data_IF_911414343924
#
_entry.id   IF_911414343924
#
_cell.length_a   1.000
_cell.length_b   1.000
_cell.length_c   1.000
_cell.angle_alpha   90.00
_cell.angle_beta   90.00
_cell.angle_gamma   90.00
#
_symmetry.space_group_name_H-M   'P 1'
#
loop_
_entity.id
_entity.type
_entity.pdbx_description
1 polymer ?
#
# COMPACT_ATOMS: atom_id res chain seq x y z
N UNK A 1 -22.14 -23.29 -11.54
CA UNK A 1 -21.91 -22.28 -11.92
C UNK A 1 -20.23 -22.33 -11.97
N UNK A 2 -19.29 -22.03 -13.28
CA UNK A 2 -17.70 -21.95 -13.27
C UNK A 2 -17.46 -20.96 -12.65
N UNK A 3 -16.58 -20.92 -11.41
CA UNK A 3 -15.68 -20.17 -10.86
C UNK A 3 -14.45 -20.36 -10.39
N UNK A 4 -13.66 -19.25 -11.13
CA UNK A 4 -12.11 -19.66 -11.23
C UNK A 4 -11.47 -18.46 -10.32
N UNK A 5 -10.54 -18.62 -8.89
CA UNK A 5 -9.87 -18.28 -8.65
C UNK A 5 -8.20 -18.23 -9.12
N UNK A 6 -7.88 -17.15 -10.06
CA UNK A 6 -7.10 -16.73 -10.58
C UNK A 6 -5.52 -16.62 -9.63
N UNK A 7 -5.51 -16.34 -8.80
CA UNK A 7 -3.87 -16.00 -7.86
C UNK A 7 -4.22 -15.79 -6.18
N UNK A 8 -4.79 -17.11 -6.13
CA UNK A 8 -5.41 -16.89 -4.71
C UNK A 8 -4.25 -17.25 -3.52
N UNK A 9 -3.48 -17.28 -4.02
CA UNK A 9 -2.45 -17.45 -2.71
C UNK A 9 -1.68 -16.59 -1.78
N UNK A 10 -2.05 -15.14 -2.30
CA UNK A 10 -1.71 -14.26 -1.25
C UNK A 10 -2.68 -13.96 -0.72
N UNK A 11 -3.92 -14.14 -0.68
CA UNK A 11 -5.04 -13.90 0.49
C UNK A 11 -5.69 -15.40 1.12
N UNK A 12 -4.93 -16.57 0.50
CA UNK A 12 -5.24 -18.09 1.46
C UNK A 12 -4.14 -18.53 0.82
N UNK A 13 -3.06 -18.47 2.36
CA UNK A 13 -2.00 -19.23 1.82
C UNK A 13 -2.23 -20.95 2.00
N UNK A 14 -3.22 -21.05 2.74
CA UNK A 14 -3.93 -22.40 3.21
C UNK A 14 -4.54 -22.41 4.89
N UNK A 15 -4.24 -21.03 5.01
CA UNK A 15 -5.19 -20.96 6.13
C UNK A 15 -6.69 -20.70 6.35
N UNK A 16 -7.08 -20.35 5.57
CA UNK A 16 -8.64 -19.99 5.25
C UNK A 16 -9.22 -20.91 4.62
N UNK A 17 -10.62 -21.38 4.80
CA UNK A 17 -11.56 -22.37 4.27
C UNK A 17 -11.81 -21.53 2.97
N UNK A 18 -11.73 -22.42 1.93
CA UNK A 18 -12.92 -22.01 0.58
C UNK A 18 -14.19 -22.33 0.38
N UNK A 19 -14.62 -23.21 1.56
CA UNK A 19 -16.03 -23.96 1.48
C UNK A 19 -17.36 -22.95 1.40
N UNK A 20 -16.68 -21.90 1.64
CA UNK A 20 -18.45 -20.52 1.26
C UNK A 20 -18.27 -20.99 0.13
N UNK A 21 -17.14 -20.79 -0.68
CA UNK A 21 -17.08 -20.23 -2.42
C UNK A 21 -17.10 -21.53 -3.08
N UNK A 22 -17.16 -22.40 -3.05
CA UNK A 22 -17.46 -23.97 -3.04
C UNK A 22 -18.95 -24.28 -3.32
N UNK A 23 -19.46 -23.78 -2.27
CA UNK A 23 -20.91 -24.29 -2.04
C UNK A 23 -21.61 -23.32 -2.94
N UNK A 24 -21.43 -22.40 -4.34
CA UNK A 24 -21.70 -21.94 -4.91
C UNK A 24 -21.48 -22.26 -6.48
N UNK A 25 -20.45 -22.94 -6.60
CA UNK A 25 -20.03 -23.42 -7.35
C UNK A 25 -19.46 -24.74 -8.33
N UNK A 26 -18.55 -24.98 -9.20
CA UNK A 26 -17.82 -26.00 -9.45
C UNK A 26 -16.08 -24.52 -9.67
N UNK A 27 -16.05 -24.76 -8.78
CA UNK A 27 -14.39 -23.79 -8.27
C UNK A 27 -12.88 -24.33 -8.62
N UNK A 28 -12.14 -23.52 -9.44
CA UNK A 28 -11.03 -24.10 -9.80
C UNK A 28 -9.68 -23.05 -9.22
N UNK A 29 -8.70 -23.53 -8.12
CA UNK A 29 -7.73 -22.40 -8.14
C UNK A 29 -6.73 -22.41 -8.36
N UNK A 30 -6.01 -21.39 -9.08
CA UNK A 30 -4.74 -20.64 -8.74
C UNK A 30 -3.98 -20.37 -7.80
N UNK A 31 -2.56 -20.14 -7.55
CA UNK A 31 -1.67 -19.85 -7.33
C UNK A 31 -1.28 -18.12 -7.37
N UNK A 32 -0.49 -18.41 -8.29
CA UNK A 32 0.13 -17.26 -8.79
C UNK A 32 0.12 -17.25 -9.84
N UNK A 33 0.36 -15.57 -10.39
CA UNK A 33 0.11 -14.96 -12.03
C UNK A 33 0.97 -14.42 -12.14
N UNK A 34 1.72 -13.95 -13.45
CA UNK A 34 2.17 -12.98 -13.48
C UNK A 34 1.27 -11.32 -13.64
N UNK A 35 1.90 -10.58 -13.37
CA UNK A 35 1.35 -9.25 -12.70
C UNK A 35 0.93 -8.56 -14.28
N UNK A 36 1.29 -9.06 -15.83
CA UNK A 36 1.27 -8.85 -17.29
C UNK A 36 0.74 -9.58 -17.81
N UNK A 37 0.44 -10.74 -17.36
CA UNK A 37 0.31 -12.13 -18.04
C UNK A 37 -1.22 -12.36 -18.71
N UNK A 38 -1.83 -11.62 -19.32
CA UNK A 38 -2.89 -11.66 -20.03
C UNK A 38 -3.25 -12.83 -20.89
N UNK A 39 -2.55 -13.35 -21.52
CA UNK A 39 -2.48 -14.65 -22.29
C UNK A 39 -2.88 -15.80 -20.99
N UNK A 40 -2.41 -15.82 -19.78
CA UNK A 40 -2.36 -16.69 -18.51
C UNK A 40 -3.63 -16.30 -18.19
N UNK A 41 -4.04 -15.48 -18.27
CA UNK A 41 -5.23 -14.85 -17.22
C UNK A 41 -6.91 -15.39 -18.06
N UNK A 42 -6.50 -15.19 -19.49
CA UNK A 42 -7.17 -16.12 -20.61
C UNK A 42 -7.31 -17.41 -20.30
N UNK A 43 -6.17 -17.91 -20.05
CA UNK A 43 -6.37 -19.45 -20.14
C UNK A 43 -7.05 -20.16 -18.75
N UNK A 44 -6.65 -19.33 -17.84
CA UNK A 44 -7.36 -19.92 -16.25
C UNK A 44 -8.92 -19.11 -16.35
N UNK A 45 -9.22 -17.94 -16.79
CA UNK A 45 -10.59 -17.61 -16.83
C UNK A 45 -11.50 -18.47 -17.68
N UNK A 46 -10.87 -18.88 -19.05
CA UNK A 46 -11.84 -19.99 -19.95
C UNK A 46 -12.79 -19.65 -20.34
N UNK A 47 -13.99 -20.77 -19.90
CA UNK A 47 -15.54 -20.69 -19.68
C UNK A 47 -16.23 -20.47 -18.45
N UNK A 48 -15.47 -19.60 -17.84
CA UNK A 48 -15.69 -19.34 -16.61
C UNK A 48 -17.06 -18.30 -16.69
N UNK A 49 -18.04 -18.60 -15.88
CA UNK A 49 -18.59 -17.27 -15.60
C UNK A 49 -18.53 -16.46 -14.31
N UNK A 50 -17.32 -16.69 -13.21
CA UNK A 50 -17.26 -15.91 -12.45
C UNK A 50 -15.66 -15.56 -12.42
N UNK A 51 -14.58 -14.84 -12.00
CA UNK A 51 -13.15 -14.27 -11.76
C UNK A 51 -13.06 -14.07 -11.07
N UNK A 52 -12.58 -14.50 -9.80
CA UNK A 52 -11.60 -14.13 -8.58
C UNK A 52 -10.58 -13.82 -8.46
N UNK A 53 -10.45 -13.14 -8.83
CA UNK A 53 -8.63 -11.90 -8.79
C UNK A 53 -8.21 -11.34 -7.86
N UNK A 54 -6.72 -11.37 -7.59
CA UNK A 54 -6.05 -10.60 -6.75
C UNK A 54 -5.66 -9.39 -7.72
N UNK A 55 -4.23 -9.85 -9.15
CA UNK A 55 -3.52 -9.20 -9.11
C UNK A 55 -3.28 -9.50 -10.80
N UNK A 56 -4.33 -10.42 -11.25
CA UNK A 56 -4.14 -11.19 -12.75
C UNK A 56 -4.62 -9.56 -13.05
N UNK A 57 -4.24 -9.41 -14.37
CA UNK A 57 -4.85 -8.22 -15.04
C UNK A 57 -6.17 -8.77 -15.99
N UNK A 58 -7.03 -7.59 -15.78
CA UNK A 58 -8.16 -7.92 -16.42
C UNK A 58 -8.73 -7.19 -17.57
N UNK A 59 -7.78 -6.78 -18.90
CA UNK A 59 -8.10 -6.31 -19.80
C UNK A 59 -9.13 -6.11 -20.45
N UNK A 60 -9.11 -5.06 -21.55
CA UNK A 60 -10.25 -5.35 -22.73
C UNK A 60 -9.99 -6.74 -23.32
N UNK A 61 -9.07 -6.89 -23.38
CA UNK A 61 -8.29 -8.19 -24.41
C UNK A 61 -8.96 -9.65 -23.45
N UNK A 62 -8.81 -9.18 -21.97
CA UNK A 62 -9.15 -10.43 -21.58
C UNK A 62 -10.53 -10.71 -21.43
N UNK A 63 -11.49 -9.70 -21.35
CA UNK A 63 -12.95 -9.37 -21.20
C UNK A 63 -13.23 -10.23 -22.60
N UNK A 64 -13.02 -9.48 -23.68
CA UNK A 64 -13.40 -10.21 -25.54
C UNK A 64 -12.98 -11.56 -25.56
N UNK A 65 -12.06 -12.14 -24.63
CA UNK A 65 -11.65 -13.68 -24.66
C UNK A 65 -12.49 -14.58 -23.91
N UNK A 66 -13.28 -13.86 -22.94
CA UNK A 66 -14.03 -14.93 -22.16
C UNK A 66 -15.53 -14.68 -22.13
N UNK A 67 -16.17 -14.45 -23.32
CA UNK A 67 -17.88 -14.64 -23.45
C UNK A 67 -18.44 -15.16 -22.33
N UNK A 68 -18.03 -15.76 -21.74
CA UNK A 68 -18.82 -16.21 -20.25
C UNK A 68 -18.80 -15.80 -19.20
N UNK A 69 -18.14 -15.02 -19.09
CA UNK A 69 -17.75 -13.55 -17.91
C UNK A 69 -19.03 -12.94 -17.57
N UNK A 70 -19.62 -13.35 -16.53
CA UNK A 70 -20.81 -12.37 -15.87
C UNK A 70 -20.80 -11.26 -14.65
N UNK A 71 -19.16 -12.04 -13.85
CA UNK A 71 -18.70 -11.19 -12.15
C UNK A 71 -17.50 -11.22 -12.30
N UNK A 72 -16.70 -9.91 -11.93
CA UNK A 72 -15.59 -9.79 -11.34
C UNK A 72 -14.98 -9.64 -10.31
N UNK A 73 -14.43 -10.25 -9.45
CA UNK A 73 -14.11 -9.96 -7.99
C UNK A 73 -13.20 -9.98 -7.74
N UNK A 74 -12.73 -8.73 -7.19
CA UNK A 74 -10.76 -8.18 -6.53
C UNK A 74 -10.97 -8.98 -5.31
N UNK A 75 -9.94 -9.56 -4.88
CA UNK A 75 -9.55 -9.92 -3.17
C UNK A 75 -8.60 -9.08 -2.52
N UNK A 76 -9.01 -7.32 -3.48
CA UNK A 76 -8.21 -6.76 -3.13
C UNK A 76 -9.13 -4.92 -2.79
N UNK A 77 -9.09 -3.96 -2.08
CA UNK A 77 -9.29 -2.90 -2.09
C UNK A 77 -9.09 -2.45 -3.54
N UNK A 78 -7.83 -1.87 -4.19
CA UNK A 78 -7.39 -2.05 -4.90
C UNK A 78 -7.94 -2.70 -6.46
N UNK A 79 -8.32 -2.15 -7.69
CA UNK A 79 -8.99 -2.23 -8.57
C UNK A 79 -8.36 -2.56 -10.09
N UNK A 80 -7.22 -2.02 -9.65
CA UNK A 80 -6.86 -0.67 -11.00
C UNK A 80 -6.26 -2.13 -12.12
N UNK A 81 -6.06 -3.17 -12.05
CA UNK A 81 -6.00 -4.34 -12.30
C UNK A 81 -6.65 -4.88 -13.19
N UNK A 82 -8.28 -4.08 -13.18
CA UNK A 82 -9.62 -4.68 -14.07
C UNK A 82 -9.87 -3.20 -14.97
N UNK A 83 -10.26 -3.31 -16.30
CA UNK A 83 -10.74 -2.16 -16.91
C UNK A 83 -12.28 -2.41 -16.85
N UNK A 84 -11.90 -1.22 -15.28
CA UNK A 84 -13.72 -1.26 -14.80
C UNK A 84 -14.53 -0.80 -15.62
N UNK A 85 -13.99 0.46 -16.84
CA UNK A 85 -14.92 1.27 -17.65
C UNK A 85 -15.50 0.16 -18.71
N UNK A 86 -14.17 -0.63 -19.48
CA UNK A 86 -14.79 -1.63 -19.89
C UNK A 86 -15.73 -2.65 -19.84
N UNK A 87 -15.39 -3.18 -18.72
CA UNK A 87 -16.62 -4.21 -18.02
C UNK A 87 -17.71 -3.65 -17.69
N UNK A 88 -18.33 -2.26 -17.40
CA UNK A 88 -19.38 -1.90 -17.26
C UNK A 88 -20.03 -1.71 -18.94
N UNK A 89 -19.13 -1.63 -19.73
CA UNK A 89 -19.53 -1.77 -21.21
C UNK A 89 -20.04 -2.87 -21.57
N UNK A 90 -19.62 -3.75 -20.80
CA UNK A 90 -19.65 -5.37 -21.60
C UNK A 90 -20.95 -5.68 -20.59
N UNK A 91 -21.03 -4.84 -19.12
CA UNK A 91 -22.53 -5.29 -18.41
C UNK A 91 -21.93 -6.02 -17.52
N UNK A 92 -20.58 -6.47 -17.13
CA UNK A 92 -20.18 -7.27 -16.42
C UNK A 92 -20.14 -6.47 -14.72
N UNK A 93 -20.40 -6.47 -13.74
CA UNK A 93 -20.07 -6.09 -12.66
C UNK A 93 -18.60 -6.63 -12.01
N UNK A 94 -18.20 -5.06 -11.38
CA UNK A 94 -16.45 -5.66 -10.83
C UNK A 94 -16.86 -5.03 -9.54
N UNK A 95 -16.79 -6.42 -8.49
CA UNK A 95 -16.86 -5.74 -7.01
C UNK A 95 -15.49 -5.85 -6.64
N UNK A 96 -15.17 -5.15 -5.09
CA UNK A 96 -13.88 -5.65 -4.84
C UNK A 96 -13.98 -5.61 -2.88
N UNK A 97 -13.02 -5.86 -2.27
CA UNK A 97 -13.13 -5.71 -0.67
C UNK A 97 -12.56 -4.80 -0.41
N UNK A 98 -13.73 -3.28 0.05
CA UNK A 98 -13.22 -2.24 0.21
C UNK A 98 -12.86 -2.32 2.27
N UNK A 99 -11.55 -1.23 2.36
CA UNK A 99 -12.03 -1.29 3.92
C UNK A 99 -11.05 -2.10 4.81
N UNK A 100 -10.58 -3.47 4.45
CA UNK A 100 -10.36 -4.76 5.20
C UNK A 100 -8.72 -4.16 5.77
N UNK A 101 -8.26 -3.19 5.29
CA UNK A 101 -6.53 -3.02 5.69
C UNK A 101 -6.30 -1.12 6.03
N UNK A 102 -7.42 -0.69 6.56
CA UNK A 102 -7.16 0.59 7.52
C UNK A 102 -6.42 0.19 8.57
N UNK A 103 -6.42 -0.35 9.37
CA UNK A 103 -5.76 -0.75 10.82
C UNK A 103 -4.06 -1.17 9.97
N UNK A 104 -4.05 -2.39 9.50
CA UNK A 104 -3.18 -2.91 9.27
C UNK A 104 -1.62 -2.48 8.33
N UNK A 105 -2.57 -1.49 7.13
CA UNK A 105 -1.35 -0.42 6.63
C UNK A 105 -1.40 0.57 7.52
N UNK A 106 -1.59 1.46 8.55
CA UNK A 106 -1.31 1.97 8.96
C UNK A 106 -0.23 1.76 10.61
N UNK A 107 -0.91 0.70 10.42
CA UNK A 107 0.47 0.02 11.82
C UNK A 107 1.20 -0.59 11.07
N UNK A 108 1.74 -0.71 9.82
CA UNK A 108 2.64 -0.86 9.07
C UNK A 108 3.40 0.18 8.90
N UNK A 109 2.96 1.45 8.54
CA UNK A 109 3.31 2.65 8.36
C UNK A 109 4.19 3.02 9.68
N UNK A 110 3.58 3.36 10.33
CA UNK A 110 4.33 3.08 11.92
C UNK A 110 5.23 2.21 12.46
N UNK A 111 5.23 1.26 11.81
CA UNK A 111 6.39 0.32 12.14
C UNK A 111 7.77 0.25 11.27
N UNK A 112 6.84 0.54 10.03
CA UNK A 112 8.30 1.25 8.75
C UNK A 112 8.96 2.38 9.52
N UNK A 113 8.89 3.76 10.23
CA UNK A 113 8.80 4.90 10.61
C UNK A 113 9.36 4.61 11.75
N UNK A 114 9.16 3.67 12.66
CA UNK A 114 10.22 3.64 14.21
C UNK A 114 11.02 2.35 13.68
N UNK A 115 11.35 1.67 12.36
CA UNK A 115 12.55 0.86 12.53
C UNK A 115 13.33 2.46 11.43
N UNK A 116 13.40 2.88 10.82
CA UNK A 116 13.70 3.94 10.31
C UNK A 116 14.64 4.90 11.59
N UNK A 117 13.92 4.95 12.18
CA UNK A 117 14.37 6.23 13.32
C UNK A 117 14.89 5.29 14.76
N UNK A 118 14.89 4.15 14.57
CA UNK A 118 15.44 3.22 16.34
C UNK A 118 16.39 2.69 15.65
N UNK A 119 16.52 1.81 14.38
CA UNK A 119 16.92 1.00 13.84
C UNK A 119 17.00 -0.42 14.69
N UNK A 120 15.48 -1.19 15.00
CA UNK A 120 15.10 -1.98 15.82
C UNK A 120 15.92 -3.16 15.31
N UNK A 121 15.96 -3.58 14.31
CA UNK A 121 16.15 -5.05 13.59
C UNK A 121 17.59 -5.26 13.65
N UNK A 122 18.42 -3.70 13.20
CA UNK A 122 19.86 -4.36 13.79
C UNK A 122 20.52 -4.22 15.02
N UNK A 123 19.20 -3.67 15.96
CA UNK A 123 19.89 -3.40 17.61
C UNK A 123 19.46 -5.11 18.04
N UNK A 124 18.43 -5.72 17.80
CA UNK A 124 18.17 -7.06 17.75
C UNK A 124 18.84 -8.19 17.17
N UNK A 125 19.29 -8.01 16.01
CA UNK A 125 20.32 -8.77 15.07
C UNK A 125 21.80 -8.99 16.35
N UNK A 126 22.54 -7.73 16.63
CA UNK A 126 23.68 -7.49 17.16
C UNK A 126 23.54 -7.83 18.76
N UNK A 127 21.98 -7.66 19.55
CA UNK A 127 21.98 -8.32 21.26
C UNK A 127 22.20 -9.54 20.64
N UNK A 128 21.46 -10.50 19.86
CA UNK A 128 21.75 -12.18 19.81
C UNK A 128 23.57 -12.16 19.54
N UNK A 129 24.19 -11.52 18.47
CA UNK A 129 25.58 -11.50 18.31
C UNK A 129 26.39 -11.45 19.58
N UNK A 130 25.73 -11.23 21.02
CA UNK A 130 26.45 -10.91 21.98
C UNK A 130 27.01 -9.53 22.50
N UNK A 131 26.38 -8.64 21.38
CA UNK A 131 27.04 -6.92 21.79
C UNK A 131 26.89 -6.77 22.84
N UNK A 132 25.26 -6.46 23.32
CA UNK A 132 25.38 -5.97 24.90
C UNK A 132 25.70 -6.48 25.99
N UNK A 133 25.96 -8.07 26.12
CA UNK A 133 26.23 -8.49 27.02
C UNK A 133 28.21 -8.08 27.30
N UNK A 134 28.61 -7.95 25.98
CA UNK A 134 30.22 -7.52 26.21
C UNK A 134 30.67 -6.03 25.90
N UNK A 135 29.52 -5.34 25.93
CA UNK A 135 29.67 -3.94 26.33
C UNK A 135 30.49 -3.45 27.46
N UNK A 136 31.06 -2.25 27.38
CA UNK A 136 31.91 -1.99 28.53
C UNK A 136 30.68 -1.00 29.32
N UNK A 137 29.64 -0.41 28.62
CA UNK A 137 28.41 0.32 29.24
C UNK A 137 27.60 -0.13 29.28
N UNK A 138 26.36 -0.07 29.98
CA UNK A 138 25.26 -0.31 30.23
C UNK A 138 24.08 -0.19 29.18
N UNK A 139 24.58 0.48 28.10
CA UNK A 139 23.46 0.76 26.99
C UNK A 139 24.84 0.82 25.86
N UNK A 140 24.43 0.29 24.75
CA UNK A 140 24.90 0.80 23.41
C UNK A 140 24.27 1.50 22.01
N UNK A 141 24.61 2.17 21.16
CA UNK A 141 24.18 2.29 19.96
C UNK A 141 25.05 2.05 19.14
N UNK A 142 24.47 1.89 17.69
CA UNK A 142 25.82 1.64 16.11
C UNK A 142 25.29 3.38 15.64
N UNK A 143 23.86 3.57 15.38
CA UNK A 143 23.46 4.54 14.89
C UNK A 143 22.95 6.16 15.64
N UNK A 144 22.48 7.31 15.39
CA UNK A 144 21.84 7.90 15.72
C UNK A 144 20.60 7.51 15.46
N UNK A 145 19.77 7.40 16.64
CA UNK A 145 18.19 7.79 17.07
C UNK A 145 17.60 8.76 16.76
N UNK A 146 16.55 9.41 16.38
CA UNK A 146 15.90 9.53 16.54
C UNK A 146 14.03 9.65 17.40
N UNK A 147 14.35 10.67 17.97
CA UNK A 147 12.86 11.14 18.80
C UNK A 147 11.84 11.69 18.41
N UNK A 148 11.05 11.41 17.91
CA UNK A 148 9.40 11.58 17.20
C UNK A 148 9.04 12.59 18.04
N UNK A 149 8.86 12.80 18.98
CA UNK A 149 8.09 13.76 19.64
C UNK A 149 8.56 14.97 19.50
N UNK A 150 7.82 16.15 18.76
CA UNK A 150 7.23 17.64 18.62
C UNK A 150 7.57 17.33 17.06
N UNK A 151 8.21 16.41 16.40
CA UNK A 151 8.22 16.28 14.73
C UNK A 151 6.78 16.50 13.92
N UNK A 152 7.19 16.85 12.71
CA UNK A 152 6.26 16.71 11.89
C UNK A 152 5.89 15.37 10.94
N UNK A 153 4.82 14.42 11.57
CA UNK A 153 4.21 13.76 10.53
C UNK A 153 3.51 13.88 9.15
N UNK A 154 3.91 14.24 7.94
CA UNK A 154 3.61 14.42 6.86
C UNK A 154 2.15 13.37 5.69
N UNK A 155 1.42 13.97 5.32
CA UNK A 155 0.51 12.65 4.72
C UNK A 155 0.31 13.05 3.42
N UNK A 156 0.34 12.39 2.59
CA UNK A 156 0.14 12.71 0.95
C UNK A 156 -1.18 11.59 1.09
N UNK A 157 -1.88 12.13 1.19
CA UNK A 157 -3.38 11.50 1.26
C UNK A 157 -3.96 11.26 2.61
N UNK A 158 -4.95 12.30 3.44
CA UNK A 158 -5.42 11.46 4.10
C UNK A 158 -6.88 11.02 4.36
N UNK A 159 -7.44 9.75 3.44
CA UNK A 159 -8.27 9.00 3.62
C UNK A 159 -8.32 8.53 4.91
N UNK A 160 -9.34 7.28 4.94
CA UNK A 160 -9.62 6.22 6.25
C UNK A 160 -8.48 5.77 6.40
N UNK A 161 -7.20 5.63 5.61
CA UNK A 161 -5.93 4.68 6.13
C UNK A 161 -5.08 6.29 6.91
N UNK A 162 -5.21 7.03 6.14
CA UNK A 162 -4.41 8.21 6.80
C UNK A 162 -5.06 9.13 7.89
N UNK A 163 -6.14 8.79 8.37
CA UNK A 163 -6.69 9.11 9.45
C UNK A 163 -6.04 8.09 10.89
N UNK A 164 -6.33 6.78 10.43
CA UNK A 164 -5.54 5.99 11.47
C UNK A 164 -3.73 5.75 11.81
N UNK A 165 -3.51 5.96 10.39
CA UNK A 165 -1.84 6.75 11.11
C UNK A 165 -1.99 7.64 11.37
N UNK A 166 -2.38 9.09 11.16
CA UNK A 166 -2.53 10.36 11.99
C UNK A 166 -2.62 10.05 13.44
N UNK A 167 -3.72 9.48 13.87
CA UNK A 167 -3.99 9.15 15.38
C UNK A 167 -2.40 8.14 15.59
N UNK A 168 -2.39 7.13 15.40
CA UNK A 168 -1.21 6.80 15.95
C UNK A 168 -0.09 7.46 15.72
N UNK A 169 0.20 8.38 14.96
CA UNK A 169 1.51 9.40 14.88
C UNK A 169 1.25 10.73 15.97
N UNK A 170 0.05 11.12 16.12
CA UNK A 170 -0.29 12.10 17.56
C UNK A 170 0.21 11.08 19.14
N UNK A 171 -0.25 9.98 19.05
CA UNK A 171 0.04 8.95 19.88
C UNK A 171 1.46 8.90 19.99
N UNK A 172 2.55 8.84 19.54
CA UNK A 172 4.10 9.49 19.45
C UNK A 172 4.35 10.71 19.66
N UNK A 173 3.44 11.86 19.89
CA UNK A 173 3.72 12.94 20.05
C UNK A 173 3.88 13.61 18.62
N UNK A 174 3.53 13.19 17.78
CA UNK A 174 4.00 13.89 16.53
C UNK A 174 3.15 15.15 16.47
N UNK A 175 3.57 15.90 15.26
CA UNK A 175 2.03 17.09 14.90
C UNK A 175 2.11 16.54 13.48
N UNK A 176 0.66 16.13 12.90
CA UNK A 176 0.59 15.95 11.73
C UNK A 176 -0.48 16.80 11.01
N UNK A 177 0.43 17.00 9.83
CA UNK A 177 -0.07 18.02 8.37
C UNK A 177 -0.58 16.91 7.17
N UNK A 178 -1.47 17.07 6.12
CA UNK A 178 -2.06 16.39 5.63
C UNK A 178 -2.81 17.31 4.26
N UNK A 179 -2.06 16.98 3.27
CA UNK A 179 -2.14 16.96 1.85
C UNK A 179 -3.76 15.97 1.70
N UNK A 180 -4.71 16.82 1.15
CA UNK A 180 -5.45 15.74 0.32
C UNK A 180 -7.07 16.63 -0.34
N UNK A 181 -7.24 16.18 -1.27
CA UNK A 181 -8.63 17.03 -2.43
C UNK A 181 -9.57 17.11 -1.19
N UNK A 182 -10.02 16.09 -0.59
CA UNK A 182 -11.19 16.50 0.32
C UNK A 182 -10.92 16.42 1.95
N UNK A 183 -11.34 17.57 2.54
CA UNK A 183 -10.74 17.99 4.09
C UNK A 183 -11.93 17.30 5.25
N UNK A 184 -11.75 16.01 5.57
CA UNK A 184 -12.70 15.11 6.28
C UNK A 184 -12.39 15.96 7.57
N UNK A 185 -14.37 15.60 8.25
CA UNK A 185 -14.15 16.09 9.23
C UNK A 185 -13.41 15.29 10.49
N UNK A 186 -13.78 14.48 10.47
CA UNK A 186 -12.99 13.08 11.58
C UNK A 186 -11.61 13.38 11.90
N UNK A 187 -10.62 13.74 10.15
CA UNK A 187 -9.34 14.21 10.45
C UNK A 187 -9.15 15.75 11.03
N UNK A 188 -9.98 16.28 10.64
CA UNK A 188 -9.85 17.80 11.60
C UNK A 188 -10.28 17.79 13.20
N UNK A 189 -11.02 17.20 13.61
CA UNK A 189 -11.10 16.61 14.87
C UNK A 189 -10.52 15.91 15.87
N UNK A 190 -9.81 14.97 14.87
CA UNK A 190 -8.02 14.56 15.27
C UNK A 190 -6.91 15.58 15.55
N UNK A 191 -7.29 16.65 14.89
CA UNK A 191 -5.96 17.87 14.90
C UNK A 191 -5.41 17.74 13.73
N UNK A 192 -5.68 16.91 13.01
CA UNK A 192 -5.00 16.95 11.49
C UNK A 192 -4.76 18.74 11.05
N UNK A 193 -3.67 18.85 10.75
CA UNK A 193 -3.49 20.24 10.27
C UNK A 193 -3.19 20.23 8.24
N UNK A 194 -4.69 20.73 7.29
CA UNK A 194 -4.24 20.67 6.21
C UNK A 194 -3.29 21.89 5.70
N UNK A 195 -2.80 21.45 4.81
CA UNK A 195 -2.14 21.98 4.13
C UNK A 195 -1.71 22.05 2.48
N UNK A 196 -1.32 23.04 1.77
CA UNK A 196 -0.98 22.93 0.60
C UNK A 196 0.21 21.68 -0.13
N UNK A 197 0.72 21.15 -1.03
CA UNK A 197 1.41 20.45 -1.60
C UNK A 197 2.85 20.68 -1.29
N UNK A 198 3.64 22.06 -1.46
CA UNK A 198 4.23 22.72 -1.10
C UNK A 198 4.99 22.86 0.41
N UNK A 199 3.87 23.15 1.32
CA UNK A 199 3.73 23.24 2.60
C UNK A 199 3.79 21.71 3.12
N UNK A 200 3.72 20.83 2.73
CA UNK A 200 3.52 19.07 2.96
C UNK A 200 5.27 19.02 2.79
N UNK A 201 5.82 19.40 1.81
CA UNK A 201 6.85 18.78 1.23
C UNK A 201 7.93 19.57 2.42
N UNK A 202 7.55 20.96 2.68
CA UNK A 202 8.58 21.57 3.21
C UNK A 202 8.57 21.51 4.52
N UNK A 203 7.69 20.94 5.40
CA UNK A 203 7.33 21.16 6.56
C UNK A 203 7.72 19.91 7.41
N UNK A 204 7.42 18.30 6.48
CA UNK A 204 7.35 17.16 7.10
C UNK A 204 8.72 16.34 7.41
N UNK A 205 9.21 16.21 8.73
CA UNK A 205 9.84 15.19 9.28
C UNK A 205 10.08 13.99 8.79
N UNK A 206 8.43 13.07 8.83
CA UNK A 206 8.47 11.30 7.92
C UNK A 206 7.84 12.31 6.90
N UNK A 207 7.50 11.65 6.06
CA UNK A 207 6.34 11.70 4.54
C UNK A 207 5.62 10.84 4.34
N UNK A 208 4.82 10.54 4.75
CA UNK A 208 3.63 8.86 3.96
C UNK A 208 2.89 9.03 2.71
N UNK A 209 3.00 8.01 2.13
CA UNK A 209 2.53 8.14 1.12
C UNK A 209 1.30 7.42 0.84
N UNK A 210 0.03 7.99 0.77
CA UNK A 210 -1.02 7.32 1.66
C UNK A 210 -2.40 7.74 0.51
N UNK A 211 -1.80 7.97 -0.72
CA UNK A 211 -3.28 8.22 -1.53
C UNK A 211 -3.19 7.15 -2.68
N UNK A 212 -4.42 6.91 -3.36
CA UNK A 212 -4.82 6.05 -4.50
C UNK A 212 -3.40 6.39 -5.70
N UNK A 213 -3.26 5.68 -6.72
CA UNK A 213 -3.05 5.93 -7.70
C UNK A 213 -3.73 6.74 -8.73
N UNK A 214 -3.56 7.58 -9.42
CA UNK A 214 -4.16 8.34 -10.38
C UNK A 214 -3.71 8.67 -11.35
N UNK A 215 -4.03 9.16 -12.68
CA UNK A 215 -2.81 10.26 -13.62
C UNK A 215 -2.43 11.66 -13.45
N UNK A 216 -3.00 11.83 -12.52
CA UNK A 216 -2.55 13.44 -12.15
C UNK A 216 -1.27 13.37 -10.72
N UNK A 217 -0.62 12.01 -10.15
CA UNK A 217 -0.04 12.22 -9.27
C UNK A 217 1.11 10.86 -9.39
N UNK A 218 0.58 10.69 -10.74
CA UNK A 218 2.07 9.54 -11.47
C UNK A 218 3.53 10.26 -11.09
N UNK A 219 4.18 9.41 -10.43
CA UNK A 219 5.68 10.45 -10.25
C UNK A 219 5.67 11.90 -9.41
N UNK A 220 4.33 11.76 -8.18
CA UNK A 220 4.47 13.14 -7.74
C UNK A 220 5.66 12.85 -6.92
N UNK A 221 6.54 12.40 -6.20
CA UNK A 221 7.68 12.37 -5.96
C UNK A 221 8.44 12.15 -6.94
N UNK A 222 9.54 13.37 -7.07
CA UNK A 222 10.32 13.48 -7.82
C UNK A 222 11.09 14.18 -7.56
N UNK A 223 12.23 14.83 -8.70
CA UNK A 223 13.60 15.37 -8.13
C UNK A 223 13.03 17.47 -8.00
N UNK A 224 12.12 17.74 -8.59
CA UNK A 224 11.70 18.80 -8.12
C UNK A 224 10.65 19.12 -6.79
N UNK A 225 10.44 17.73 -6.74
CA UNK A 225 9.29 18.30 -5.32
C UNK A 225 10.31 17.44 -4.06
N UNK A 226 11.04 16.35 -4.39
CA UNK A 226 12.32 16.30 -3.34
C UNK A 226 12.95 17.20 -3.05
N UNK A 227 13.64 18.61 -3.58
CA UNK A 227 14.38 19.69 -3.94
C UNK A 227 13.61 20.71 -2.71
N UNK A 228 12.28 20.19 -2.58
CA UNK A 228 11.16 21.09 -1.61
C UNK A 228 11.42 20.81 0.06
N UNK A 229 11.69 18.93 -0.16
CA UNK A 229 11.13 18.50 1.17
C UNK A 229 13.10 18.75 2.06
N UNK A 230 12.75 18.65 3.57
CA UNK A 230 13.99 18.80 4.29
C UNK A 230 14.99 17.81 4.24
N UNK A 231 15.91 18.15 4.37
CA UNK A 231 17.51 17.53 4.26
C UNK A 231 16.93 15.91 5.41
N UNK A 232 17.42 14.79 5.16
CA UNK A 232 17.11 13.91 6.12
C UNK A 232 15.47 13.67 6.26
N UNK A 233 14.45 13.80 5.17
CA UNK A 233 13.35 13.53 5.55
C UNK A 233 12.85 11.71 5.47
N UNK A 234 12.45 11.31 5.98
CA UNK A 234 11.95 9.68 5.73
C UNK A 234 10.97 9.76 4.81
N UNK A 235 10.98 9.26 3.91
CA UNK A 235 9.70 8.92 2.91
C UNK A 235 9.41 7.56 2.99
N UNK A 236 7.87 7.30 3.61
CA UNK A 236 7.44 6.04 3.39
C UNK A 236 6.33 6.23 2.47
N UNK A 237 6.67 4.94 1.54
CA UNK A 237 5.64 4.22 0.36
C UNK A 237 5.21 3.29 0.74
N UNK A 238 4.12 2.92 1.07
CA UNK A 238 3.17 1.65 1.43
C UNK A 238 1.92 1.54 0.38
N UNK A 239 1.81 2.78 -0.35
CA UNK A 239 0.58 3.09 -1.35
C UNK A 239 0.72 1.94 -2.64
N UNK A 240 1.46 3.14 -3.67
CA UNK A 240 1.60 2.69 -4.93
C UNK A 240 2.99 3.13 -5.79
N UNK A 241 4.04 2.08 -5.89
CA UNK A 241 5.25 2.52 -6.43
C UNK A 241 5.05 3.73 -7.86
N UNK A 242 4.43 3.72 -8.36
CA UNK A 242 4.36 4.45 -9.34
C UNK A 242 4.15 6.20 -8.79
N UNK A 243 3.65 6.01 -7.97
CA UNK A 243 3.52 7.55 -6.78
C UNK A 243 5.19 7.74 -7.16
N UNK A 244 6.26 7.30 -6.76
CA UNK A 244 7.66 7.79 -6.81
C UNK A 244 7.80 7.31 -8.60
N UNK A 245 9.23 8.77 -8.78
CA UNK A 245 9.28 8.65 -10.22
C UNK A 245 10.96 8.37 -9.86
N UNK A 246 11.04 6.81 -10.32
CA UNK A 246 12.04 5.74 -10.04
C UNK A 246 13.35 6.21 -10.56
N UNK A 247 13.22 6.83 -11.69
CA UNK A 247 14.10 7.38 -12.41
C UNK A 247 14.82 8.39 -12.01
N UNK A 248 13.94 9.21 -10.98
CA UNK A 248 15.05 10.57 -10.62
C UNK A 248 15.51 10.18 -8.86
N UNK A 249 14.74 8.71 -8.19
CA UNK A 249 15.26 8.39 -6.95
C UNK A 249 16.13 7.48 -6.83
N UNK A 250 16.16 6.73 -7.54
CA UNK A 250 17.23 5.24 -7.98
C UNK A 250 18.16 5.82 -8.33
N UNK A 251 19.21 6.80 -7.88
CA UNK A 251 20.55 5.89 -8.03
C UNK A 251 20.80 5.28 -6.79
N UNK A 252 21.25 3.88 -6.68
CA UNK A 252 21.65 3.60 -5.20
C UNK A 252 23.20 4.02 -5.40
N UNK A 253 22.77 5.02 -3.94
CA UNK A 253 23.79 5.29 -3.36
C UNK A 253 24.70 4.09 -3.25
N UNK A 254 26.08 3.68 -3.76
CA UNK A 254 26.84 2.59 -3.56
C UNK A 254 27.55 3.58 -2.58
N UNK A 255 27.42 3.39 -0.80
CA UNK A 255 28.16 3.01 0.04
C UNK A 255 29.22 1.58 0.55
#
# INVERSE_FOLDING_TARGET
MKIIVTDGYTENPGDLSWAPLEALGEVTYYDRIGLTDEEETIRRIGDAEIAVINKAPVTRKVIDSCPNLKLITVLATGYNVVDVAYAKEKGIPVCNVPNYGGYSVSQFTIALMLEACLHIGHHDRTVHEGKWQNSPDWCYWDYPLIELAGKTFGLLGCGRIGIHTAEAAKGLGMHVIAYNRSQSQAAKDLGVEFVDLDGLFARSDVLALQMPLADFNVGIINKENIAKMKDGVILINNSRGQLLSLIHISEPTRH
#
